data_IF_913607961577
#
_entry.id   IF_913607961577
#
_cell.length_a   1.000
_cell.length_b   1.000
_cell.length_c   1.000
_cell.angle_alpha   90.00
_cell.angle_beta   90.00
_cell.angle_gamma   90.00
#
_symmetry.space_group_name_H-M   'P 1'
#
loop_
_entity.id
_entity.type
_entity.pdbx_description
1 polymer ?
#
# COMPACT_ATOMS: atom_id res chain seq x y z
N UNK A 1 9.79 -3.97 -3.58
CA UNK A 1 9.21 -2.43 -2.89
C UNK A 1 9.28 -2.79 -1.27
N UNK A 2 10.06 -1.79 -0.46
CA UNK A 2 10.16 -2.11 0.85
C UNK A 2 9.32 -0.65 1.46
N UNK A 3 8.56 -0.45 2.04
CA UNK A 3 7.76 0.41 2.79
C UNK A 3 8.83 0.88 4.16
N UNK A 4 8.77 2.01 4.23
CA UNK A 4 10.04 2.50 5.36
C UNK A 4 9.29 3.10 6.50
N UNK A 5 9.21 2.46 7.83
CA UNK A 5 8.30 3.00 8.84
C UNK A 5 8.70 4.49 9.21
N UNK A 6 10.15 4.75 9.59
CA UNK A 6 10.84 5.65 9.99
C UNK A 6 10.41 7.20 9.62
N UNK A 7 10.67 7.19 8.00
CA UNK A 7 10.55 8.16 7.78
C UNK A 7 9.15 8.48 6.74
N UNK A 8 8.36 7.38 6.65
CA UNK A 8 6.94 7.36 5.82
C UNK A 8 7.47 7.51 4.46
N UNK A 9 8.04 6.18 3.77
CA UNK A 9 8.35 6.83 2.50
C UNK A 9 8.23 4.93 1.80
N UNK A 10 8.87 4.80 0.45
CA UNK A 10 8.77 3.49 -0.30
C UNK A 10 9.83 3.27 -0.67
N UNK A 11 10.77 2.48 -1.25
CA UNK A 11 11.74 2.27 -1.97
C UNK A 11 12.03 1.08 -2.84
N UNK A 12 12.71 1.25 -3.91
CA UNK A 12 12.07 -0.02 -5.09
C UNK A 12 13.30 0.05 -5.66
N UNK A 13 13.59 -1.90 -5.36
CA UNK A 13 14.54 -2.61 -5.83
C UNK A 13 14.46 -3.20 -7.11
N UNK A 14 15.54 -3.75 -8.14
CA UNK A 14 15.53 -4.66 -9.09
C UNK A 14 16.54 -5.97 -8.84
N UNK A 15 15.40 -6.64 -8.78
CA UNK A 15 16.47 -8.36 -8.68
C UNK A 15 17.39 -8.45 -10.04
N UNK A 16 18.26 -8.68 -10.11
CA UNK A 16 19.19 -9.53 -11.71
C UNK A 16 18.90 -10.76 -11.18
N UNK A 17 19.48 -11.29 -12.84
CA UNK A 17 18.93 -13.31 -13.16
C UNK A 17 19.49 -14.14 -12.08
N UNK A 18 20.61 -13.36 -11.54
CA UNK A 18 21.76 -14.14 -9.99
C UNK A 18 20.96 -13.82 -9.02
N UNK A 19 19.78 -13.43 -8.90
CA UNK A 19 19.21 -13.14 -7.14
C UNK A 19 19.87 -11.75 -6.70
N UNK A 20 21.05 -11.12 -7.58
CA UNK A 20 21.57 -9.56 -6.61
C UNK A 20 20.17 -8.81 -6.53
N UNK A 21 19.63 -7.89 -5.47
CA UNK A 21 19.32 -6.63 -5.08
C UNK A 21 20.25 -5.54 -5.88
N UNK A 22 19.53 -4.60 -6.42
CA UNK A 22 19.51 -3.18 -6.53
C UNK A 22 18.75 -2.18 -6.76
N UNK A 23 19.17 -1.07 -5.70
CA UNK A 23 18.24 -0.29 -5.93
C UNK A 23 17.62 0.50 -7.17
N UNK A 24 16.99 0.50 -7.24
CA UNK A 24 16.39 1.55 -8.15
C UNK A 24 16.13 3.16 -7.88
N UNK A 25 14.72 3.12 -6.70
CA UNK A 25 14.45 4.64 -6.16
C UNK A 25 14.84 4.13 -4.70
N UNK A 26 15.35 5.13 -3.76
CA UNK A 26 15.86 4.97 -2.79
C UNK A 26 14.72 5.98 -1.53
N UNK A 27 14.78 6.07 -0.65
CA UNK A 27 13.20 6.73 0.36
C UNK A 27 12.70 7.70 -0.43
N UNK A 28 11.74 7.38 -1.18
CA UNK A 28 10.57 8.41 -1.86
C UNK A 28 9.87 8.58 -0.77
N UNK A 29 9.91 9.49 0.00
CA UNK A 29 9.19 9.97 1.08
C UNK A 29 7.63 10.76 0.89
N UNK A 30 6.45 9.84 1.70
CA UNK A 30 5.02 10.65 2.01
C UNK A 30 4.74 11.37 3.05
N UNK A 31 5.68 11.43 3.85
CA UNK A 31 6.02 12.41 4.98
C UNK A 31 4.53 11.64 6.62
N UNK A 32 4.03 10.32 6.30
CA UNK A 32 3.42 9.76 6.87
C UNK A 32 4.48 9.20 7.98
N UNK A 33 3.46 8.43 8.80
CA UNK A 33 4.29 7.89 9.79
C UNK A 33 3.80 5.68 9.75
N UNK A 34 4.85 5.00 11.16
CA UNK A 34 4.62 3.77 10.90
C UNK A 34 4.57 3.16 8.78
N UNK A 35 5.10 3.36 7.84
CA UNK A 35 4.85 2.45 6.79
C UNK A 35 4.87 0.88 7.36
N UNK A 36 3.43 0.32 7.05
CA UNK A 36 3.90 -0.94 7.51
C UNK A 36 3.80 -2.17 6.21
N UNK A 37 2.79 -1.79 5.50
CA UNK A 37 2.65 -2.76 4.08
C UNK A 37 3.01 -2.22 2.91
N UNK A 38 3.19 -2.99 1.79
CA UNK A 38 3.45 -2.17 0.32
C UNK A 38 2.38 -3.85 0.07
N UNK A 39 1.38 -3.01 -1.17
CA UNK A 39 0.93 -3.69 -2.23
C UNK A 39 0.93 -2.84 -3.70
N UNK A 40 1.11 -3.68 -4.66
CA UNK A 40 1.68 -3.50 -5.70
C UNK A 40 1.20 -3.83 -7.06
N UNK A 41 0.20 -2.98 -7.87
CA UNK A 41 -0.81 -3.27 -9.19
C UNK A 41 -0.35 -4.48 -10.52
N UNK A 42 -0.93 -5.18 -10.64
CA UNK A 42 -0.45 -6.21 -11.20
C UNK A 42 0.08 -5.64 -12.63
N UNK A 43 -0.55 -4.60 -13.18
CA UNK A 43 0.08 -4.08 -14.15
C UNK A 43 1.25 -3.33 -13.91
N UNK A 44 1.72 -3.25 -12.45
CA UNK A 44 3.30 -2.85 -12.31
C UNK A 44 3.46 -1.20 -12.45
N UNK A 45 1.95 -0.38 -12.19
CA UNK A 45 1.86 0.89 -12.23
C UNK A 45 1.89 1.87 -11.18
N UNK A 46 1.40 1.22 -10.26
CA UNK A 46 1.18 1.96 -8.78
C UNK A 46 1.18 0.46 -8.00
N UNK A 47 1.70 1.72 -6.92
CA UNK A 47 2.22 0.62 -5.40
C UNK A 47 1.01 1.77 -4.46
N UNK A 48 0.62 1.23 -3.40
CA UNK A 48 0.12 1.50 -2.20
C UNK A 48 0.76 1.61 -1.01
N UNK A 49 1.18 2.29 -0.40
CA UNK A 49 1.85 2.26 1.27
C UNK A 49 0.64 2.23 2.21
N UNK A 50 0.45 1.14 3.08
CA UNK A 50 -0.05 1.32 4.66
C UNK A 50 0.64 2.38 5.63
N UNK A 51 0.22 3.12 6.17
CA UNK A 51 0.89 3.98 7.44
C UNK A 51 -0.05 3.84 8.81
N UNK A 52 0.12 3.07 9.60
CA UNK A 52 -0.33 2.38 10.55
C UNK A 52 -0.55 3.57 11.47
N UNK A 53 0.62 4.49 11.50
CA UNK A 53 0.38 5.67 12.83
C UNK A 53 -0.14 6.73 12.18
N UNK A 54 -0.57 6.54 10.81
CA UNK A 54 -1.12 8.13 10.35
C UNK A 54 -2.60 7.45 10.04
N UNK A 55 -2.83 6.37 10.17
CA UNK A 55 -4.38 5.70 9.56
C UNK A 55 -4.53 6.37 8.19
N UNK A 56 -3.32 6.59 7.35
CA UNK A 56 -3.51 6.43 5.83
C UNK A 56 -3.28 5.40 5.23
N UNK A 57 -3.25 5.70 3.42
CA UNK A 57 -2.52 5.04 2.42
C UNK A 57 -1.99 5.92 1.65
N UNK A 58 -1.17 6.15 1.24
CA UNK A 58 -0.61 6.53 0.01
C UNK A 58 -0.10 6.01 -0.78
N UNK A 59 -0.22 7.03 -2.34
CA UNK A 59 -0.27 5.92 -3.57
C UNK A 59 0.80 6.77 -4.31
N UNK A 60 1.84 5.80 -4.77
CA UNK A 60 3.02 6.09 -5.78
C UNK A 60 2.46 5.39 -7.02
N UNK A 61 3.25 6.15 -8.23
CA UNK A 61 2.89 5.81 -9.24
C UNK A 61 4.79 4.69 -9.71
N UNK A 62 4.67 4.02 -10.74
CA UNK A 62 5.67 3.33 -10.81
C UNK A 62 6.02 3.74 -12.30
N UNK A 63 7.23 4.10 -12.53
CA UNK A 63 7.61 4.44 -13.95
C UNK A 63 8.59 2.96 -14.61
N UNK A 64 9.04 3.57 -15.50
CA UNK A 64 10.01 2.60 -15.87
C UNK A 64 11.24 1.58 -15.18
N UNK A 65 11.60 0.66 -15.64
CA UNK A 65 12.39 -0.50 -14.41
C UNK A 65 11.85 0.09 -13.07
N UNK A 66 10.58 0.20 -12.76
CA UNK A 66 10.24 0.17 -10.95
C UNK A 66 10.41 1.75 -10.87
N UNK A 67 11.10 2.60 -11.26
CA UNK A 67 11.26 4.04 -10.69
C UNK A 67 9.90 4.56 -9.68
N UNK A 68 10.18 5.03 -8.50
CA UNK A 68 9.02 5.72 -7.68
C UNK A 68 8.86 7.46 -7.92
N UNK A 69 7.50 7.65 -8.11
CA UNK A 69 7.03 8.75 -7.81
C UNK A 69 6.17 8.84 -6.87
N UNK A 70 5.73 9.74 -5.82
CA UNK A 70 4.80 9.98 -5.10
C UNK A 70 3.43 10.31 -5.92
N UNK A 71 2.57 9.82 -5.59
CA UNK A 71 1.58 10.36 -6.26
C UNK A 71 0.23 11.09 -5.67
N UNK A 72 -0.05 10.77 -4.23
CA UNK A 72 -0.73 11.07 -3.19
C UNK A 72 -0.17 10.35 -1.71
N UNK A 73 0.16 11.45 -0.91
CA UNK A 73 0.59 11.49 0.80
C UNK A 73 -0.45 10.71 0.86
N UNK A 74 -1.70 11.29 0.84
CA UNK A 74 -2.61 10.72 1.25
C UNK A 74 -3.98 10.30 0.56
N UNK A 75 -3.79 9.47 -0.11
CA UNK A 75 -4.92 8.75 -0.96
C UNK A 75 -6.02 8.74 -0.71
N UNK A 76 -5.58 7.59 0.79
CA UNK A 76 -7.69 7.24 1.40
C UNK A 76 -6.85 7.46 3.11
N UNK A 77 -7.76 8.07 3.77
CA UNK A 77 -7.64 7.78 5.41
C UNK A 77 -8.71 6.11 5.77
N UNK A 78 -8.35 5.66 6.77
CA UNK A 78 -8.68 4.62 7.37
C UNK A 78 -9.14 5.09 8.63
N UNK A 79 -9.54 3.73 9.66
CA UNK A 79 -10.25 4.75 11.22
C UNK A 79 -9.06 4.09 11.84
N UNK A 80 -8.59 3.22 11.78
CA UNK A 80 -7.31 3.01 12.81
C UNK A 80 -6.36 2.00 12.66
N UNK A 81 -4.85 2.14 11.82
CA UNK A 81 -4.12 1.43 11.80
C UNK A 81 -3.88 0.34 10.71
N UNK A 82 -4.05 0.86 9.80
CA UNK A 82 -3.73 -0.19 8.38
C UNK A 82 -2.58 -0.90 8.44
N UNK A 83 -2.93 -2.02 8.55
CA UNK A 83 -1.23 -2.89 8.59
C UNK A 83 -1.23 -3.91 7.76
N UNK A 84 -1.90 -3.96 6.91
CA UNK A 84 -2.38 -5.38 5.96
C UNK A 84 -3.40 -4.51 4.85
N UNK A 85 -2.81 -4.85 3.25
CA UNK A 85 -3.37 -4.45 2.19
C UNK A 85 -3.61 -5.88 1.30
N UNK A 86 -4.27 -5.56 0.50
CA UNK A 86 -3.98 -6.65 -0.94
C UNK A 86 -4.90 -6.09 -2.07
N UNK A 87 -4.70 -6.76 -3.43
CA UNK A 87 -5.40 -5.97 -4.51
C UNK A 87 -6.46 -7.03 -4.74
N UNK A 88 -7.00 -6.41 -5.48
CA UNK A 88 -8.41 -8.14 -6.72
C UNK A 88 -7.28 -8.85 -7.61
N UNK A 89 -7.55 -9.32 -7.91
CA UNK A 89 -7.03 -9.97 -9.34
C UNK A 89 -6.69 -9.38 -10.23
N UNK A 90 -7.31 -7.93 -10.50
CA UNK A 90 -7.51 -7.40 -11.68
C UNK A 90 -6.96 -5.34 -10.95
N UNK A 91 -6.87 -5.86 -9.90
CA UNK A 91 -6.18 -4.93 -8.77
C UNK A 91 -7.17 -3.18 -9.47
N UNK A 92 -8.50 -3.60 -9.96
CA UNK A 92 -9.58 -2.88 -9.59
C UNK A 92 -10.16 -2.62 -7.99
N UNK A 93 -9.89 -3.06 -7.38
CA UNK A 93 -9.88 -2.85 -5.73
C UNK A 93 -8.84 -3.44 -5.14
N UNK A 94 -9.00 -2.40 -3.78
CA UNK A 94 -7.34 -2.33 -2.53
C UNK A 94 -8.74 -2.85 -1.24
N UNK A 95 -8.20 -4.05 -0.69
CA UNK A 95 -8.85 -4.36 0.54
C UNK A 95 -7.83 -4.30 1.59
N UNK A 96 -8.17 -3.28 2.49
CA UNK A 96 -7.20 -2.90 3.75
C UNK A 96 -7.79 -3.47 4.85
N UNK A 97 -6.59 -4.32 5.59
CA UNK A 97 -6.88 -4.89 6.97
C UNK A 97 -6.47 -3.73 7.83
N UNK A 98 -7.75 -3.32 8.95
CA UNK A 98 -7.52 -2.24 9.57
C UNK A 98 -7.43 -2.82 10.80
N UNK A 99 -6.15 -3.37 11.60
CA UNK A 99 -6.30 -4.16 12.88
C UNK A 99 -6.41 -3.21 14.41
N UNK A 100 -6.28 -2.24 13.94
CA UNK A 100 -6.56 -1.72 15.35
C UNK A 100 -8.25 -0.99 15.57
N UNK A 101 -8.92 -0.43 14.08
CA UNK A 101 -10.55 -0.53 13.96
C UNK A 101 -11.05 -2.23 14.52
N UNK A 102 -10.25 -3.12 14.09
CA UNK A 102 -11.31 -4.60 13.64
C UNK A 102 -11.94 -4.56 12.16
N UNK A 103 -11.38 -3.99 11.12
CA UNK A 103 -12.19 -3.83 10.11
C UNK A 103 -11.53 -4.21 8.96
N UNK A 104 -12.11 -4.39 7.42
CA UNK A 104 -11.68 -4.63 6.37
C UNK A 104 -12.61 -3.81 5.74
N UNK A 105 -11.50 -2.65 5.57
CA UNK A 105 -11.78 -1.46 4.19
C UNK A 105 -11.87 -1.62 2.71
N UNK A 106 -12.71 -1.98 2.07
CA UNK A 106 -12.64 -1.35 0.30
C UNK A 106 -13.09 -0.50 -0.20
N UNK A 107 -11.64 -0.58 -1.10
CA UNK A 107 -11.58 0.94 -2.38
C UNK A 107 -11.55 0.71 -3.35
N UNK A 108 -12.06 1.55 -4.50
CA UNK A 108 -12.06 1.41 -6.03
C UNK A 108 -10.87 1.47 -6.09
N UNK A 109 -9.70 1.19 -6.98
CA UNK A 109 -8.84 2.04 -7.76
C UNK A 109 -9.04 2.87 -9.10
N UNK A 110 -8.56 3.79 -8.66
CA UNK A 110 -8.52 4.60 -10.20
C UNK A 110 -7.54 4.81 -11.23
N UNK A 111 -8.01 4.90 -12.35
CA UNK A 111 -7.20 4.85 -13.44
C UNK A 111 -5.70 5.55 -13.48
N UNK A 112 -5.69 6.64 -12.58
CA UNK A 112 -4.67 7.66 -11.82
C UNK A 112 -3.79 6.75 -10.83
N UNK A 113 -4.18 6.08 -9.98
CA UNK A 113 -3.78 5.80 -8.95
C UNK A 113 -4.70 5.82 -7.79
N UNK A 114 -5.81 7.19 -7.84
CA UNK A 114 -6.29 7.03 -6.56
C UNK A 114 -7.42 6.49 -6.10
N UNK A 115 -7.54 6.33 -5.13
CA UNK A 115 -8.50 5.19 -3.84
C UNK A 115 -9.97 6.05 -3.71
N UNK A 116 -11.12 5.54 -3.73
CA UNK A 116 -12.59 5.75 -3.58
C UNK A 116 -13.08 4.70 -2.61
N UNK A 117 -13.48 5.42 -1.60
CA UNK A 117 -13.85 4.19 -0.25
C UNK A 117 -15.61 3.49 -1.40
N UNK A 118 -15.26 2.53 -0.79
CA UNK A 118 -16.38 1.74 -1.14
C UNK A 118 -17.70 1.04 -0.06
N UNK A 119 -17.00 0.19 0.72
CA UNK A 119 -17.20 -0.12 1.94
C UNK A 119 -16.43 -0.52 3.01
N UNK A 120 -17.20 -0.92 4.25
CA UNK A 120 -16.38 -1.38 5.80
C UNK A 120 -16.65 -3.08 5.78
N UNK A 121 -16.01 -3.60 6.40
CA UNK A 121 -16.68 -4.60 7.35
C UNK A 121 -16.30 -4.84 8.41
N UNK A 122 -16.81 -4.97 9.53
CA UNK A 122 -16.01 -4.98 10.94
C UNK A 122 -16.57 -6.10 12.07
N UNK A 123 -16.27 -6.08 12.75
CA UNK A 123 -16.07 -7.26 13.90
C UNK A 123 -15.31 -8.90 13.16
N UNK A 124 -14.33 -7.91 12.46
CA UNK A 124 -12.72 -9.14 12.48
C UNK A 124 -12.21 -9.33 13.72
N UNK A 125 -12.00 -10.90 13.86
CA UNK A 125 -11.80 -11.23 15.02
C UNK A 125 -10.82 -10.68 15.77
N UNK A 126 -10.30 -10.43 16.97
CA UNK A 126 -9.14 -9.77 17.46
C UNK A 126 -7.92 -10.97 17.23
N UNK A 127 -6.48 -10.57 17.16
CA UNK A 127 -5.67 -11.34 16.49
C UNK A 127 -5.59 -11.91 15.23
N UNK A 128 -6.50 -11.35 14.19
CA UNK A 128 -6.47 -11.55 12.68
C UNK A 128 -5.10 -11.30 12.21
N UNK A 129 -4.86 -12.19 11.01
CA UNK A 129 -3.47 -11.65 11.21
C UNK A 129 -3.60 -11.72 9.34
N UNK A 130 -3.08 -11.09 8.37
CA UNK A 130 -3.27 -11.62 7.00
C UNK A 130 -4.45 -11.24 6.66
N UNK A 131 -4.27 -10.79 5.09
CA UNK A 131 -5.58 -10.61 4.05
C UNK A 131 -5.02 -11.09 2.74
N UNK A 132 -5.57 -11.78 2.21
CA UNK A 132 -5.45 -12.45 1.05
C UNK A 132 -7.68 -11.88 -0.14
N UNK A 133 -6.48 -11.53 -1.08
CA UNK A 133 -8.02 -10.96 -2.09
C UNK A 133 -7.71 -12.71 -3.20
N UNK A 134 -8.45 -12.84 -3.86
CA UNK A 134 -8.87 -13.36 -5.12
C UNK A 134 -8.56 -12.37 -6.65
#
# INVERSE_FOLDING_TARGET
MVSEAVSGALSSYTVSETGVLRTVSGSVADGQKAACWVAVTKNGHFAYTANAASGTISSYAIGEGGALKLLQSVAATTHAGPNDMTLSKNSRFLYVFDSGAHEIQGFSVGEEGGLTWLSTVSGIPAGAAGLAAN
#
